data_IF_779573105214
#
_entry.id   IF_779573105214
#
_cell.length_a   1.000
_cell.length_b   1.000
_cell.length_c   1.000
_cell.angle_alpha   90.00
_cell.angle_beta   90.00
_cell.angle_gamma   90.00
#
_symmetry.space_group_name_H-M   'P 1'
#
loop_
_entity.id
_entity.type
_entity.pdbx_description
1 polymer ?
#
# COMPACT_ATOMS: atom_id res chain seq x y z
N UNK A 1 -1.99 11.22 -7.60
CA UNK A 1 -1.04 11.33 -6.17
C UNK A 1 -0.48 12.66 -5.55
N UNK A 2 0.19 13.75 -6.61
CA UNK A 2 0.85 15.13 -6.32
C UNK A 2 0.06 15.41 -5.46
N UNK A 3 -1.32 15.67 -5.55
CA UNK A 3 -2.32 16.60 -4.82
C UNK A 3 -2.36 15.90 -3.17
N UNK A 4 -2.23 14.81 -2.92
CA UNK A 4 -1.99 14.40 -1.49
C UNK A 4 -0.55 14.91 -0.81
N UNK A 5 0.50 14.96 -1.45
CA UNK A 5 1.23 15.07 -0.60
C UNK A 5 1.64 16.64 -0.56
N UNK A 6 0.92 17.55 -1.58
CA UNK A 6 0.67 19.04 -1.53
C UNK A 6 -0.40 19.46 -0.55
N UNK A 7 -0.89 18.11 -0.38
CA UNK A 7 -1.96 18.71 0.98
C UNK A 7 -2.09 17.95 2.05
N UNK A 8 -0.80 17.38 2.27
CA UNK A 8 -0.43 16.47 3.64
C UNK A 8 -1.37 15.67 3.74
N UNK A 9 -2.02 15.12 2.89
CA UNK A 9 -2.95 13.69 2.84
C UNK A 9 -2.53 12.71 3.75
N UNK A 10 -2.65 11.77 4.71
CA UNK A 10 -2.26 11.10 5.08
C UNK A 10 -2.56 9.50 4.65
N UNK A 11 -1.93 8.79 3.95
CA UNK A 11 -1.89 7.38 3.66
C UNK A 11 -2.16 6.08 4.75
N UNK A 12 -3.60 5.89 4.80
CA UNK A 12 -3.80 5.05 6.12
C UNK A 12 -4.17 3.75 5.86
N UNK A 13 -3.47 2.65 6.31
CA UNK A 13 -3.52 1.25 5.95
C UNK A 13 -4.73 0.70 6.37
N UNK A 14 -5.52 -0.06 6.02
CA UNK A 14 -6.87 -0.84 6.40
C UNK A 14 -6.72 -1.72 5.80
N UNK A 15 -6.78 -2.89 7.04
CA UNK A 15 -6.80 -4.37 6.49
C UNK A 15 -8.23 -4.85 6.45
N UNK A 16 -8.77 -5.21 5.72
CA UNK A 16 -9.72 -6.21 5.49
C UNK A 16 -10.08 -7.29 5.94
N UNK A 17 -11.36 -7.38 7.02
CA UNK A 17 -11.76 -9.23 7.93
C UNK A 17 -10.54 -10.07 6.73
N UNK A 18 -10.14 -10.53 7.50
CA UNK A 18 -10.11 -12.55 6.99
C UNK A 18 -11.59 -13.19 6.61
N UNK A 19 -11.45 -13.76 5.86
CA UNK A 19 -12.67 -14.79 5.44
C UNK A 19 -13.12 -15.87 6.49
N UNK A 20 -11.79 -15.92 7.14
CA UNK A 20 -11.72 -17.33 8.30
C UNK A 20 -12.09 -16.73 9.83
N UNK A 21 -12.38 -15.31 9.77
CA UNK A 21 -12.58 -14.94 11.38
C UNK A 21 -13.42 -15.79 12.31
N UNK A 22 -12.94 -15.55 13.39
CA UNK A 22 -14.33 -16.60 13.96
C UNK A 22 -15.04 -14.99 14.21
N UNK A 23 -14.71 -14.50 14.52
CA UNK A 23 -15.53 -12.52 14.88
C UNK A 23 -15.89 -11.65 13.95
N UNK A 24 -16.32 -12.60 12.83
CA UNK A 24 -16.45 -12.23 11.49
C UNK A 24 -17.56 -10.36 11.58
N UNK A 25 -18.48 -10.62 12.48
CA UNK A 25 -19.20 -9.60 12.70
C UNK A 25 -18.88 -8.41 13.07
N UNK A 26 -17.77 -8.23 13.90
CA UNK A 26 -17.46 -7.67 15.00
C UNK A 26 -15.44 -7.16 13.89
N UNK A 27 -15.61 -7.63 13.71
CA UNK A 27 -14.05 -7.18 12.67
C UNK A 27 -15.02 -6.42 11.15
N UNK A 28 -16.12 -7.22 10.90
CA UNK A 28 -16.48 -6.21 9.59
C UNK A 28 -16.89 -4.66 10.19
N UNK A 29 -17.35 -4.70 11.33
CA UNK A 29 -17.88 -3.21 12.32
C UNK A 29 -17.20 -2.59 12.50
N UNK A 30 -15.94 -3.27 12.78
CA UNK A 30 -14.07 -2.83 12.96
C UNK A 30 -13.95 -2.26 11.68
N UNK A 31 -14.02 -2.15 10.68
CA UNK A 31 -13.57 -2.26 9.32
C UNK A 31 -14.04 -1.01 8.73
N UNK A 32 -15.86 -0.88 9.22
CA UNK A 32 -16.28 -0.17 8.68
C UNK A 32 -16.16 1.49 9.81
N UNK A 33 -15.94 1.06 10.71
CA UNK A 33 -15.57 2.02 11.65
C UNK A 33 -14.52 3.02 11.20
N UNK A 34 -13.00 2.17 11.42
CA UNK A 34 -11.73 2.79 11.13
C UNK A 34 -11.74 3.63 9.65
N UNK A 35 -12.70 2.76 8.39
CA UNK A 35 -12.79 3.33 7.43
C UNK A 35 -13.61 4.67 7.06
N UNK A 36 -14.41 4.70 7.98
CA UNK A 36 -15.46 6.26 8.25
C UNK A 36 -14.65 7.02 9.01
N UNK A 37 -13.98 6.84 9.80
CA UNK A 37 -13.08 7.78 10.75
C UNK A 37 -12.10 8.34 9.83
N UNK A 38 -11.24 7.73 8.84
CA UNK A 38 -10.26 8.28 7.93
C UNK A 38 -10.81 9.26 6.54
N UNK A 39 -11.92 8.49 6.53
CA UNK A 39 -12.61 9.65 5.56
C UNK A 39 -13.06 10.91 5.97
N UNK A 40 -13.55 10.82 7.39
CA UNK A 40 -13.97 11.98 7.75
C UNK A 40 -12.72 12.90 8.38
N UNK A 41 -12.01 12.42 8.76
CA UNK A 41 -10.36 13.20 8.85
C UNK A 41 -9.57 13.54 7.32
N UNK A 42 -10.87 13.09 6.19
CA UNK A 42 -10.02 13.81 4.83
C UNK A 42 -8.78 13.02 4.33
N UNK A 43 -7.83 11.88 4.93
CA UNK A 43 -7.43 10.75 5.17
C UNK A 43 -7.57 9.42 3.65
N UNK A 44 -6.44 9.54 2.93
CA UNK A 44 -6.99 8.45 2.26
C UNK A 44 -6.72 6.81 2.42
N UNK A 45 -8.06 6.06 2.68
CA UNK A 45 -7.86 4.87 3.21
C UNK A 45 -6.92 3.91 2.23
N UNK A 46 -5.94 3.25 2.64
CA UNK A 46 -5.30 2.35 1.88
C UNK A 46 -5.67 0.75 2.48
N UNK A 47 -6.69 0.59 1.45
CA UNK A 47 -7.17 -1.15 1.56
C UNK A 47 -6.28 -2.68 0.97
N UNK A 48 -5.51 -3.62 2.04
CA UNK A 48 -4.77 -3.95 1.92
C UNK A 48 -5.38 -5.31 1.01
N UNK A 49 -4.93 -5.85 0.32
CA UNK A 49 -5.01 -7.41 -0.54
C UNK A 49 -4.08 -8.51 0.47
N UNK A 50 -4.94 -9.05 0.40
CA UNK A 50 -4.23 -11.01 0.80
C UNK A 50 -3.19 -10.42 2.09
N UNK A 51 -3.32 -9.57 2.62
CA UNK A 51 -1.64 -9.22 3.46
C UNK A 51 -0.96 -10.44 4.00
N UNK A 52 0.13 -10.63 4.17
CA UNK A 52 0.56 -11.57 5.16
C UNK A 52 0.20 -13.22 4.28
N UNK A 53 0.04 -12.88 2.59
CA UNK A 53 -0.89 -14.50 2.73
C UNK A 53 -2.02 -14.91 3.18
N UNK A 54 -2.78 -14.06 4.20
CA UNK A 54 -3.71 -14.57 4.79
C UNK A 54 -5.01 -14.24 3.69
N UNK A 55 -5.73 -15.15 3.57
CA UNK A 55 -7.30 -14.90 3.22
C UNK A 55 -7.91 -13.75 3.65
N UNK A 56 -8.22 -12.60 2.61
CA UNK A 56 -9.17 -11.42 3.08
C UNK A 56 -10.04 -11.29 2.21
N UNK A 57 -11.16 -10.76 2.33
CA UNK A 57 -12.11 -10.09 1.90
C UNK A 57 -11.49 -8.90 0.96
N UNK A 58 -12.02 -8.80 -0.23
CA UNK A 58 -11.67 -7.47 -0.80
C UNK A 58 -12.26 -6.21 -0.90
N UNK A 59 -10.78 -5.44 -0.88
CA UNK A 59 -11.57 -4.32 -0.54
C UNK A 59 -12.58 -3.09 -1.00
N UNK A 60 -12.80 -3.15 -2.28
CA UNK A 60 -14.13 -2.82 -3.12
C UNK A 60 -15.48 -3.86 -2.84
N UNK A 61 -15.21 -5.17 -2.42
CA UNK A 61 -16.07 -5.91 -2.14
C UNK A 61 -16.72 -5.58 -1.03
N UNK A 62 -15.74 -5.39 0.01
CA UNK A 62 -16.40 -4.63 1.68
C UNK A 62 -17.06 -3.37 1.73
N UNK A 63 -16.64 -2.24 0.78
CA UNK A 63 -16.91 -1.19 0.35
C UNK A 63 -18.70 -1.40 0.08
N UNK A 64 -19.10 -2.18 -1.02
CA UNK A 64 -20.28 -2.57 -1.34
C UNK A 64 -20.42 -2.76 -0.74
N UNK A 65 -20.66 -3.97 0.11
CA UNK A 65 -21.25 -4.76 0.81
C UNK A 65 -21.31 -4.39 2.11
N UNK A 66 -20.70 -2.86 2.66
CA UNK A 66 -21.25 -3.05 4.31
C UNK A 66 -21.66 -1.16 3.82
N UNK A 67 -22.00 -0.88 2.24
CA UNK A 67 -22.74 0.20 1.59
C UNK A 67 -22.07 1.66 2.61
N UNK A 68 -20.57 1.48 2.54
CA UNK A 68 -19.34 2.38 2.47
C UNK A 68 -19.41 3.32 1.57
N UNK A 69 -19.29 4.51 1.25
CA UNK A 69 -19.34 5.21 0.36
C UNK A 69 -17.58 6.55 0.01
N UNK A 70 -16.76 5.73 -0.72
CA UNK A 70 -15.51 6.03 -1.19
C UNK A 70 -15.40 7.76 -1.17
N UNK A 71 -14.70 8.36 -0.46
CA UNK A 71 -14.68 9.87 -1.38
C UNK A 71 -13.58 10.05 -2.02
N UNK A 72 -13.93 10.63 -3.12
CA UNK A 72 -13.34 11.30 -4.72
C UNK A 72 -11.84 11.00 -4.21
N UNK A 73 -10.64 10.11 -4.65
CA UNK A 73 -9.73 10.02 -4.77
C UNK A 73 -8.71 9.67 -3.57
N UNK A 74 -9.45 9.72 -2.17
CA UNK A 74 -9.48 9.17 -0.89
C UNK A 74 -9.08 7.37 -0.64
N UNK A 75 -9.09 6.82 -1.77
CA UNK A 75 -9.44 5.57 -1.36
C UNK A 75 -8.05 5.45 -2.71
N UNK A 76 -7.17 3.78 -2.08
CA UNK A 76 -6.34 3.21 -2.71
C UNK A 76 -6.47 1.91 -2.08
N UNK A 77 -6.48 1.13 -3.58
CA UNK A 77 -6.83 -0.58 -3.47
C UNK A 77 -5.14 -0.97 -3.57
N UNK A 78 -4.93 -2.05 -2.68
CA UNK A 78 -3.88 -2.88 -2.75
C UNK A 78 -4.12 -4.24 -3.87
N UNK A 79 -3.39 -4.21 -5.04
CA UNK A 79 -3.78 -5.24 -5.78
C UNK A 79 -2.23 -5.63 -6.12
N UNK A 80 -2.58 -7.26 -5.76
CA UNK A 80 -1.65 -8.25 -6.15
C UNK A 80 -1.54 -9.25 -6.77
N UNK A 81 -0.52 -10.47 -7.47
CA UNK A 81 -1.01 -11.39 -7.96
C UNK A 81 -1.47 -12.58 -7.96
N UNK A 82 -1.60 -12.58 -6.38
CA UNK A 82 -2.65 -13.52 -6.02
C UNK A 82 -3.85 -13.64 -5.91
N UNK A 83 -4.33 -13.80 -7.51
CA UNK A 83 -6.19 -14.23 -7.74
C UNK A 83 -6.05 -14.95 -9.06
N UNK A 84 -7.34 -15.17 -8.97
CA UNK A 84 -7.87 -16.00 -10.56
C UNK A 84 -8.04 -14.86 -11.21
N UNK A 85 -7.86 -15.10 -12.83
CA UNK A 85 -7.82 -13.79 -13.94
C UNK A 85 -9.45 -13.35 -13.30
N UNK A 86 -10.65 -13.72 -13.01
CA UNK A 86 -12.19 -13.84 -13.36
C UNK A 86 -11.81 -12.59 -11.68
N UNK A 87 -11.38 -13.03 -10.32
CA UNK A 87 -11.24 -12.05 -9.16
C UNK A 87 -10.62 -10.89 -9.73
N UNK A 88 -9.48 -10.74 -10.29
CA UNK A 88 -8.70 -9.65 -10.90
C UNK A 88 -9.70 -8.48 -11.58
N UNK A 89 -10.18 -9.49 -12.78
CA UNK A 89 -10.98 -8.39 -13.26
C UNK A 89 -12.52 -7.88 -12.56
N UNK A 90 -12.99 -8.49 -11.46
CA UNK A 90 -13.90 -8.52 -10.63
C UNK A 90 -13.67 -6.92 -9.61
N UNK A 91 -12.51 -7.29 -8.76
CA UNK A 91 -11.85 -5.89 -8.42
C UNK A 91 -11.58 -4.97 -8.92
N UNK A 92 -11.16 -4.78 -10.54
CA UNK A 92 -10.88 -3.67 -11.23
C UNK A 92 -12.55 -3.22 -11.62
N UNK A 93 -13.28 -3.74 -11.95
CA UNK A 93 -14.31 -3.61 -12.09
C UNK A 93 -15.08 -2.52 -11.19
N UNK A 94 -14.89 -3.23 -9.83
CA UNK A 94 -15.75 -2.65 -8.42
C UNK A 94 -14.78 -1.31 -8.68
N UNK A 95 -13.39 -1.32 -8.67
CA UNK A 95 -13.40 -0.15 -8.48
C UNK A 95 -13.34 0.68 -9.23
N UNK A 96 -13.78 0.70 -10.58
CA UNK A 96 -14.22 1.31 -11.48
C UNK A 96 -15.84 2.15 -11.03
N UNK A 97 -16.57 1.29 -11.15
CA UNK A 97 -17.75 1.36 -10.75
C UNK A 97 -17.88 2.24 -9.43
N UNK A 98 -17.21 2.34 -8.59
CA UNK A 98 -16.71 2.93 -7.13
C UNK A 98 -15.96 4.50 -7.32
N UNK A 99 -15.69 4.71 -8.88
CA UNK A 99 -15.12 5.53 -8.86
C UNK A 99 -13.45 5.62 -7.88
N UNK A 100 -12.74 4.70 -7.59
CA UNK A 100 -11.56 4.12 -7.11
C UNK A 100 -10.44 4.37 -8.20
N UNK A 101 -9.64 5.01 -8.56
CA UNK A 101 -8.72 5.48 -9.45
C UNK A 101 -7.09 4.89 -9.12
N UNK A 102 -7.14 4.69 -7.79
CA UNK A 102 -5.96 4.49 -7.02
C UNK A 102 -5.34 3.06 -6.69
N UNK A 103 -4.76 2.59 -7.47
CA UNK A 103 -3.53 1.46 -7.08
C UNK A 103 -2.51 1.27 -6.99
N UNK A 104 -2.23 0.31 -5.70
CA UNK A 104 -0.89 0.05 -5.60
C UNK A 104 -0.83 -1.51 -5.75
N UNK A 105 -0.23 -1.24 -6.45
CA UNK A 105 -0.06 -2.80 -7.67
C UNK A 105 1.59 -3.56 -6.78
N UNK A 106 1.35 -4.67 -6.73
CA UNK A 106 2.51 -5.50 -6.16
C UNK A 106 2.43 -7.04 -6.43
N UNK A 107 3.37 -7.48 -5.97
CA UNK A 107 3.70 -9.36 -5.87
C UNK A 107 2.87 -9.62 -5.14
N UNK A 108 2.92 -8.94 -4.06
CA UNK A 108 2.14 -9.65 -2.82
C UNK A 108 2.83 -10.91 -2.21
N UNK A 109 2.50 -11.06 -1.22
CA UNK A 109 2.82 -12.60 -0.10
C UNK A 109 2.02 -13.75 -0.48
N UNK A 110 2.60 -14.78 -1.08
CA UNK A 110 1.77 -15.60 -1.40
C UNK A 110 1.66 -16.70 -0.46
N UNK A 111 0.50 -17.68 -0.44
CA UNK A 111 0.46 -19.27 0.58
C UNK A 111 0.03 -20.25 -0.21
N UNK A 112 -0.23 -21.21 0.35
CA UNK A 112 -1.28 -22.27 -0.26
C UNK A 112 -2.85 -22.19 -0.48
N UNK A 113 -3.18 -21.17 0.15
CA UNK A 113 -5.04 -20.96 0.01
C UNK A 113 -4.75 -19.98 -0.62
N UNK A 114 -4.14 -19.36 -1.98
CA UNK A 114 -4.60 -18.51 -2.42
C UNK A 114 -4.25 -18.85 -3.81
N UNK A 115 -4.74 -18.55 -5.01
CA UNK A 115 -4.50 -18.65 -6.45
C UNK A 115 -3.49 -17.78 -6.68
N UNK A 116 -2.74 -18.13 -8.00
CA UNK A 116 -1.95 -17.18 -8.11
C UNK A 116 -2.18 -17.03 -10.31
N UNK A 117 -2.14 -15.82 -10.36
CA UNK A 117 -2.31 -15.90 -11.68
C UNK A 117 -1.59 -16.24 -12.40
N UNK A 118 -1.47 -16.74 -13.84
CA UNK A 118 -0.84 -17.62 -14.40
C UNK A 118 -0.40 -16.46 -15.84
N UNK A 119 1.06 -16.65 -16.23
CA UNK A 119 1.33 -15.80 -17.19
C UNK A 119 0.17 -15.72 -18.24
N UNK A 120 0.06 -16.79 -18.83
CA UNK A 120 -1.16 -16.85 -19.79
C UNK A 120 -2.35 -16.11 -19.18
N UNK A 121 -2.68 -15.87 -18.04
CA UNK A 121 -4.13 -15.20 -17.54
C UNK A 121 -4.28 -13.77 -17.89
N UNK A 122 -2.87 -13.60 -18.41
CA UNK A 122 -3.10 -11.99 -18.47
C UNK A 122 -2.07 -11.58 -20.16
N UNK A 123 -1.92 -12.90 -20.62
CA UNK A 123 -1.10 -12.39 -21.51
C UNK A 123 0.43 -12.11 -21.60
N UNK A 124 0.96 -12.59 -20.74
CA UNK A 124 2.56 -12.47 -20.11
C UNK A 124 3.17 -13.37 -20.74
N UNK A 125 3.60 -13.42 -21.82
CA UNK A 125 4.60 -14.83 -22.87
C UNK A 125 5.78 -14.37 -22.29
N UNK A 126 6.74 -15.45 -21.91
CA UNK A 126 8.20 -15.15 -22.04
C UNK A 126 8.65 -15.14 -20.64
N UNK A 127 7.29 -14.97 -19.73
CA UNK A 127 7.90 -15.14 -18.32
C UNK A 127 7.64 -16.20 -17.03
N UNK A 128 8.67 -16.97 -16.33
CA UNK A 128 7.96 -17.71 -15.47
C UNK A 128 6.92 -17.57 -14.19
N UNK A 129 6.57 -16.65 -14.13
CA UNK A 129 5.48 -15.80 -13.32
C UNK A 129 5.19 -14.14 -13.33
N UNK A 130 4.13 -14.40 -12.58
CA UNK A 130 3.88 -12.71 -13.02
C UNK A 130 3.76 -12.36 -11.77
N UNK A 131 4.21 -10.38 -11.64
CA UNK A 131 5.35 -10.09 -10.75
C UNK A 131 4.46 -9.07 -10.75
N UNK A 132 4.67 -7.68 -9.99
CA UNK A 132 4.26 -6.76 -10.16
C UNK A 132 4.09 -6.20 -11.61
N UNK A 133 5.07 -6.25 -12.49
CA UNK A 133 5.55 -5.62 -13.61
C UNK A 133 4.23 -5.82 -14.93
N UNK A 134 4.44 -7.49 -14.43
CA UNK A 134 3.32 -8.17 -15.69
C UNK A 134 1.93 -7.92 -15.44
N UNK A 135 1.47 -7.40 -13.86
CA UNK A 135 -0.08 -7.37 -13.63
C UNK A 135 -0.14 -5.67 -14.32
N UNK A 136 1.20 -4.78 -13.97
CA UNK A 136 1.14 -3.04 -14.88
C UNK A 136 0.78 -3.34 -15.81
N UNK A 137 1.35 -3.94 -16.87
CA UNK A 137 1.21 -3.80 -18.13
C UNK A 137 -0.22 -4.40 -18.29
N UNK A 138 -0.58 -5.63 -17.74
CA UNK A 138 -1.82 -5.59 -17.73
C UNK A 138 -2.69 -4.71 -17.80
N UNK A 139 -3.27 -4.14 -16.72
CA UNK A 139 -3.64 -3.06 -16.33
C UNK A 139 -3.78 -1.80 -17.44
N UNK A 140 -2.79 -1.54 -17.46
CA UNK A 140 -2.08 -0.26 -18.57
C UNK A 140 -2.84 -0.73 -19.55
N UNK A 141 -2.93 -2.16 -20.14
CA UNK A 141 -3.48 -2.45 -22.01
C UNK A 141 -5.09 -2.86 -21.81
N UNK A 142 -5.59 -2.92 -20.67
CA UNK A 142 -7.09 -3.61 -20.66
C UNK A 142 -7.95 -2.48 -19.94
N UNK A 143 -7.16 -1.61 -18.84
CA UNK A 143 -7.54 -0.59 -17.96
C UNK A 143 -7.22 0.75 -18.45
N UNK A 144 -6.93 1.04 -19.78
CA UNK A 144 -6.52 2.89 -20.22
C UNK A 144 -6.71 3.53 -19.79
N UNK A 145 -6.09 4.19 -18.64
CA UNK A 145 -6.86 5.69 -18.05
C UNK A 145 -7.56 5.60 -16.99
N UNK A 146 -7.83 4.13 -17.11
CA UNK A 146 -9.01 4.26 -15.91
C UNK A 146 -8.35 4.48 -14.22
N UNK A 147 -6.98 3.98 -14.00
CA UNK A 147 -6.32 4.03 -12.82
C UNK A 147 -4.92 4.86 -12.88
N UNK A 148 -4.93 5.32 -11.51
CA UNK A 148 -3.50 5.95 -11.44
C UNK A 148 -2.71 4.68 -10.55
N UNK A 149 -1.60 4.09 -10.73
CA UNK A 149 -0.47 3.26 -10.67
C UNK A 149 0.58 3.31 -9.71
N UNK A 150 0.62 2.89 -8.37
CA UNK A 150 1.74 2.89 -7.82
C UNK A 150 2.29 1.30 -7.69
N UNK A 151 3.74 1.49 -7.18
CA UNK A 151 4.31 0.42 -6.89
C UNK A 151 5.30 0.49 -5.39
N UNK A 152 5.59 -0.35 -5.02
CA UNK A 152 6.30 -0.64 -3.72
C UNK A 152 7.96 -0.53 -4.30
N UNK A 153 8.56 -0.39 -3.25
CA UNK A 153 9.94 0.48 -3.57
C UNK A 153 10.59 -0.20 -2.01
N UNK A 154 11.49 -0.98 -2.18
CA UNK A 154 12.20 -1.85 -0.71
C UNK A 154 13.48 -1.19 -0.64
N UNK A 155 13.92 -0.06 0.46
CA UNK A 155 15.45 0.02 0.48
C UNK A 155 16.09 -0.92 1.27
N UNK A 156 15.60 -2.08 1.70
CA UNK A 156 16.44 -3.21 2.11
C UNK A 156 17.20 -3.99 1.49
N UNK A 157 16.57 -3.98 0.56
CA UNK A 157 16.64 -4.89 -0.59
C UNK A 157 18.39 -4.05 -1.47
N UNK A 158 19.06 -5.52 -2.09
CA UNK A 158 20.66 -5.10 -3.06
C UNK A 158 19.74 -3.83 -3.70
N UNK A 159 20.59 -2.52 -3.69
CA UNK A 159 20.43 -1.56 -4.12
C UNK A 159 20.74 -1.89 -5.79
N UNK A 160 21.13 -2.31 -6.17
CA UNK A 160 21.27 -2.51 -7.67
C UNK A 160 19.93 -3.03 -8.33
N UNK A 161 19.56 -4.30 -7.78
CA UNK A 161 18.79 -4.94 -8.24
C UNK A 161 17.46 -4.48 -7.82
N UNK A 162 17.13 -4.02 -6.37
CA UNK A 162 16.00 -2.78 -5.93
C UNK A 162 15.83 -1.69 -7.74
N UNK A 163 16.99 -0.92 -7.83
CA UNK A 163 17.09 -0.04 -8.78
C UNK A 163 16.32 -0.41 -9.91
N UNK A 164 17.15 -1.67 -10.67
CA UNK A 164 16.66 -2.31 -11.65
C UNK A 164 15.20 -2.84 -12.02
N UNK A 165 14.67 -3.32 -10.59
CA UNK A 165 13.28 -3.74 -10.67
C UNK A 165 12.53 -2.03 -11.00
N UNK A 166 12.69 -1.30 -10.06
CA UNK A 166 11.96 0.22 -10.32
C UNK A 166 12.31 0.24 -11.60
N UNK A 167 13.25 0.46 -12.31
CA UNK A 167 12.92 1.15 -13.72
C UNK A 167 12.16 -0.03 -14.77
N UNK A 168 11.43 -1.37 -14.35
CA UNK A 168 10.82 -2.02 -14.80
C UNK A 168 9.69 -1.51 -14.67
N UNK A 169 9.49 -1.48 -13.33
CA UNK A 169 8.07 -0.69 -13.14
C UNK A 169 7.74 0.57 -13.34
N UNK A 170 8.55 1.31 -13.65
CA UNK A 170 7.89 2.46 -14.37
C UNK A 170 8.28 2.63 -15.36
N UNK A 171 9.17 1.68 -16.30
CA UNK A 171 8.69 1.43 -17.80
C UNK A 171 7.38 0.69 -18.06
N UNK A 172 6.75 -0.12 -17.20
CA UNK A 172 5.21 -0.38 -17.14
C UNK A 172 3.98 0.54 -17.06
N UNK A 173 4.01 1.47 -16.69
CA UNK A 173 3.44 2.24 -16.37
C UNK A 173 2.69 2.65 -14.64
N UNK A 174 4.02 2.76 -13.90
CA UNK A 174 3.74 2.98 -12.58
C UNK A 174 4.05 4.58 -12.54
N UNK A 175 2.62 5.51 -11.86
CA UNK A 175 2.93 7.03 -11.78
C UNK A 175 3.25 7.20 -10.21
N UNK A 176 3.36 6.59 -9.54
CA UNK A 176 3.92 6.66 -8.52
C UNK A 176 4.45 5.83 -7.03
N UNK A 177 5.37 5.98 -6.27
CA UNK A 177 5.82 5.06 -5.76
C UNK A 177 5.14 4.96 -4.10
N UNK A 178 5.65 3.92 -3.64
CA UNK A 178 5.54 3.94 -1.75
C UNK A 178 6.81 2.68 -1.25
N UNK A 179 7.51 3.53 -0.62
CA UNK A 179 8.70 2.71 0.06
C UNK A 179 7.86 1.81 1.21
N UNK A 180 8.68 0.46 1.65
CA UNK A 180 8.73 0.11 2.33
C UNK A 180 8.87 0.46 3.66
N UNK A 181 8.28 0.38 5.24
CA UNK A 181 8.66 0.98 5.75
C UNK A 181 10.02 1.46 6.39
N UNK A 182 10.19 2.88 6.88
CA UNK A 182 11.60 3.51 7.05
C UNK A 182 11.17 4.19 8.95
N UNK A 183 12.02 3.84 9.51
CA UNK A 183 12.14 4.51 10.50
C UNK A 183 13.10 5.86 10.88
N UNK A 184 14.32 6.31 9.58
CA UNK A 184 15.10 6.90 10.05
C UNK A 184 15.15 7.48 8.49
N UNK A 185 15.80 8.88 8.44
CA UNK A 185 16.84 8.65 7.04
C UNK A 185 17.22 7.42 6.72
N UNK A 186 16.97 7.33 5.30
CA UNK A 186 17.73 5.91 4.88
C UNK A 186 18.29 6.84 3.05
N UNK A 187 19.73 6.59 3.12
CA UNK A 187 20.33 6.82 1.94
C UNK A 187 19.70 6.38 0.41
N UNK A 188 19.31 5.13 0.67
CA UNK A 188 18.52 4.30 -0.76
C UNK A 188 17.60 5.14 -0.60
N UNK A 189 16.51 5.44 -0.15
CA UNK A 189 15.22 6.70 -0.37
C UNK A 189 15.91 7.73 -0.96
N UNK A 190 16.86 8.51 -0.21
CA UNK A 190 17.31 9.75 -0.85
C UNK A 190 17.93 9.76 -2.37
N UNK A 191 18.30 8.48 -2.59
CA UNK A 191 19.43 8.08 -3.95
C UNK A 191 17.84 7.92 -5.03
N UNK A 192 16.79 7.38 -4.59
CA UNK A 192 15.96 7.05 -5.17
C UNK A 192 14.66 8.22 -5.64
N UNK A 193 14.95 9.31 -4.57
CA UNK A 193 14.26 10.90 -4.45
C UNK A 193 15.04 11.65 -5.46
N UNK A 194 16.59 11.33 -5.84
CA UNK A 194 17.65 11.89 -6.58
C UNK A 194 17.13 11.43 -8.06
N UNK A 195 16.85 10.76 -8.23
CA UNK A 195 17.05 9.70 -9.46
C UNK A 195 15.63 10.07 -10.13
N UNK A 196 14.34 10.12 -8.77
CA UNK A 196 12.94 10.37 -9.80
C UNK A 196 12.32 11.14 -9.48
N UNK A 197 12.87 12.76 -9.17
CA UNK A 197 12.78 13.98 -8.85
C UNK A 197 10.93 14.27 -9.19
N UNK A 198 10.49 13.80 -10.28
CA UNK A 198 9.27 14.20 -10.75
C UNK A 198 8.54 13.26 -10.34
N UNK A 199 8.90 11.94 -10.33
CA UNK A 199 7.74 11.13 -9.54
C UNK A 199 7.56 11.39 -8.00
N UNK A 200 6.08 11.30 -7.80
CA UNK A 200 5.61 11.14 -6.33
C UNK A 200 5.96 10.05 -5.88
N UNK A 201 6.19 10.74 -4.52
CA UNK A 201 6.91 9.58 -3.66
C UNK A 201 6.32 9.42 -2.38
N UNK A 202 5.73 8.50 -1.72
CA UNK A 202 5.13 8.23 -0.11
C UNK A 202 6.20 7.30 0.63
N UNK A 203 6.67 7.77 1.67
CA UNK A 203 7.24 7.21 2.50
C UNK A 203 6.74 6.68 3.58
N UNK A 204 6.55 5.35 3.61
CA UNK A 204 5.91 4.29 4.69
C UNK A 204 6.63 4.52 5.82
N UNK A 205 5.87 4.79 7.10
CA UNK A 205 5.88 5.33 8.71
C UNK A 205 5.35 4.18 9.34
N UNK A 206 6.27 2.86 9.86
CA UNK A 206 5.88 1.90 11.00
C UNK A 206 5.25 2.34 12.40
N UNK A 207 4.07 2.43 12.58
CA UNK A 207 3.40 2.87 13.42
C UNK A 207 2.84 1.81 14.56
N UNK A 208 3.40 0.14 14.68
CA UNK A 208 3.44 -0.70 15.39
C UNK A 208 4.67 -0.41 16.17
N UNK A 209 4.53 -1.04 17.64
CA UNK A 209 5.76 -0.57 18.70
C UNK A 209 6.18 -1.71 18.32
N UNK A 210 6.07 -2.67 17.75
CA UNK A 210 6.62 -4.13 17.18
C UNK A 210 8.00 -3.44 16.30
N UNK A 211 9.09 -3.57 16.78
CA UNK A 211 10.34 -3.68 15.68
C UNK A 211 10.86 -5.20 14.79
N UNK A 212 10.38 -6.13 15.60
CA UNK A 212 10.81 -7.67 15.18
C UNK A 212 10.07 -7.55 14.42
N UNK A 213 8.24 -7.25 14.18
CA UNK A 213 7.67 -7.55 13.04
C UNK A 213 8.04 -6.54 12.34
N UNK A 214 8.63 -5.42 12.00
CA UNK A 214 9.15 -4.48 10.87
C UNK A 214 10.00 -5.22 10.33
N UNK A 215 11.61 -6.00 11.24
CA UNK A 215 12.57 -6.76 10.48
C UNK A 215 11.96 -7.72 9.79
N UNK A 216 10.88 -8.45 10.23
CA UNK A 216 10.53 -9.99 9.05
C UNK A 216 10.00 -9.33 8.09
N UNK A 217 8.97 -8.30 8.27
CA UNK A 217 8.12 -7.93 6.85
C UNK A 217 9.67 -7.34 5.99
N UNK A 218 10.58 -6.72 6.55
CA UNK A 218 11.14 -6.17 5.24
C UNK A 218 12.09 -6.98 5.07
N UNK A 219 12.44 -8.29 5.92
CA UNK A 219 13.53 -9.08 5.33
C UNK A 219 14.84 -8.48 5.70
N UNK A 220 14.84 -7.82 6.70
CA UNK A 220 15.94 -7.14 7.59
C UNK A 220 16.18 -6.79 8.69
N UNK A 221 17.26 -6.99 9.53
CA UNK A 221 17.15 -6.83 10.85
C UNK A 221 17.42 -5.27 11.13
N UNK A 222 16.40 -4.76 12.00
CA UNK A 222 15.95 -3.34 11.71
C UNK A 222 16.42 -3.00 13.38
N UNK A 223 17.52 -2.03 13.62
CA UNK A 223 18.16 -1.36 14.84
C UNK A 223 17.64 -0.49 14.95
N UNK A 224 16.53 -0.01 16.88
CA UNK A 224 16.54 1.18 17.09
C UNK A 224 17.47 2.09 17.91
N UNK A 225 17.46 3.10 17.73
CA UNK A 225 18.36 4.17 18.84
C UNK A 225 17.43 4.62 20.22
N UNK A 226 15.97 3.52 20.43
CA UNK A 226 15.56 4.00 21.71
C UNK A 226 14.65 2.39 21.65
N UNK A 227 14.69 2.06 22.96
CA UNK A 227 13.93 1.12 23.44
C UNK A 227 12.85 1.35 24.44
N UNK A 228 11.56 1.65 24.94
CA UNK A 228 10.97 1.21 23.68
C UNK A 228 10.98 2.12 22.19
N UNK A 229 10.28 1.67 21.39
CA UNK A 229 10.18 2.01 20.11
C UNK A 229 9.11 2.98 20.12
N UNK A 230 9.30 4.24 19.49
CA UNK A 230 7.91 5.73 19.85
C UNK A 230 7.50 5.33 18.41
N UNK A 231 6.56 5.26 17.78
CA UNK A 231 6.49 5.48 15.94
C UNK A 231 6.02 6.84 16.31
N UNK A 232 5.24 7.49 16.90
CA UNK A 232 5.10 8.94 17.00
C UNK A 232 6.06 9.91 16.93
N UNK A 233 7.11 9.56 17.71
CA UNK A 233 8.72 10.60 17.62
C UNK A 233 9.10 10.13 15.93
N UNK A 234 9.18 9.17 15.90
CA UNK A 234 9.52 8.62 14.45
C UNK A 234 8.89 8.99 13.56
N UNK A 235 7.77 9.18 13.39
CA UNK A 235 7.16 9.98 12.38
C UNK A 235 7.07 11.73 11.89
N UNK A 236 7.16 12.27 13.48
CA UNK A 236 7.91 13.90 13.38
C UNK A 236 9.01 13.41 12.71
N UNK A 237 10.18 12.74 12.81
CA UNK A 237 11.51 12.38 12.45
C UNK A 237 11.33 12.37 10.63
N UNK A 238 10.46 11.34 10.00
CA UNK A 238 10.12 11.22 9.08
C UNK A 238 9.66 12.62 8.09
N UNK A 239 8.80 12.92 8.51
CA UNK A 239 8.23 14.37 8.37
C UNK A 239 9.33 15.58 8.00
N UNK A 240 10.21 15.66 8.76
CA UNK A 240 11.62 16.17 8.89
C UNK A 240 12.65 16.13 7.75
N UNK A 241 12.68 14.52 7.83
CA UNK A 241 13.77 13.93 6.51
C UNK A 241 13.25 13.86 5.20
N UNK A 242 11.45 13.31 4.93
CA UNK A 242 10.81 13.10 3.43
C UNK A 242 9.75 14.84 3.55
N UNK A 243 10.19 15.88 3.10
CA UNK A 243 9.22 17.31 3.30
C UNK A 243 8.59 17.28 2.04
N UNK A 244 9.13 16.66 1.15
CA UNK A 244 8.79 16.76 -0.11
C UNK A 244 7.65 15.44 -0.52
N UNK A 245 7.54 14.52 0.04
CA UNK A 245 7.01 13.25 -0.03
C UNK A 245 5.31 13.29 0.85
N UNK A 246 4.45 12.40 0.82
CA UNK A 246 3.41 11.82 1.04
C UNK A 246 4.16 11.07 2.30
N UNK A 247 2.88 10.73 3.18
CA UNK A 247 2.96 9.53 4.16
C UNK A 247 2.47 8.22 4.00
N UNK A 248 2.97 7.31 4.45
CA UNK A 248 1.79 5.96 4.41
C UNK A 248 2.21 5.57 5.86
N UNK A 249 0.63 5.37 6.47
CA UNK A 249 1.05 5.04 7.85
C UNK A 249 0.91 3.08 8.06
N UNK A 250 1.32 2.66 8.03
CA UNK A 250 1.15 0.75 8.67
C UNK A 250 0.98 0.94 9.43
N UNK A 251 -0.21 -0.31 10.09
CA UNK A 251 -0.59 -0.48 11.37
C UNK A 251 -0.90 0.33 11.92
N UNK A 252 -1.43 1.35 11.97
CA UNK A 252 -1.72 2.40 13.27
C UNK A 252 -2.44 2.06 13.90
N UNK A 253 -2.53 2.34 15.30
CA UNK A 253 -3.41 2.09 16.31
C UNK A 253 -4.25 2.93 16.45
N UNK A 254 -5.57 2.66 15.88
CA UNK A 254 -6.45 3.25 15.98
C UNK A 254 -7.12 3.98 17.10
N UNK A 255 -6.56 3.36 18.23
CA UNK A 255 -7.44 3.67 19.21
C UNK A 255 -6.34 4.36 20.64
N UNK A 256 -5.51 4.61 19.89
CA UNK A 256 -3.99 4.81 20.66
C UNK A 256 -2.85 6.12 20.26
N UNK A 257 -3.32 5.67 18.78
CA UNK A 257 -2.13 6.91 17.78
C UNK A 257 -3.06 7.65 16.98
N UNK A 258 -4.42 7.31 16.33
CA UNK A 258 -5.06 8.01 15.37
C UNK A 258 -5.10 9.62 15.72
N UNK A 259 -5.30 10.30 17.00
CA UNK A 259 -5.69 11.36 17.41
C UNK A 259 -4.73 12.12 17.40
N UNK A 260 -2.85 11.30 17.68
CA UNK A 260 -1.84 12.31 17.87
C UNK A 260 -1.37 12.73 16.62
N UNK A 261 -1.70 11.73 15.56
CA UNK A 261 -1.06 12.07 14.76
C UNK A 261 -1.58 13.22 13.78
N UNK A 262 -2.80 13.87 13.74
CA UNK A 262 -2.85 15.21 12.95
C UNK A 262 -2.05 16.42 13.56
N UNK A 263 -1.37 16.11 14.75
CA UNK A 263 -0.23 17.25 15.33
C UNK A 263 0.86 16.99 14.84
N UNK A 264 1.25 15.93 13.98
CA UNK A 264 3.04 15.59 13.83
C UNK A 264 3.31 16.52 12.60
N UNK A 265 2.40 17.23 11.56
CA UNK A 265 2.95 17.88 10.58
C UNK A 265 2.95 19.16 10.62
N UNK A 266 3.14 19.56 12.66
CA UNK A 266 3.32 20.66 12.22
C UNK A 266 5.01 21.28 13.09
#
# INVERSE_FOLDING_TARGET
MQQHIDNKTYHVEILPPKQDSEKLDADLELFATKFKRVMESGYCACLTDNAMGNLAFQGPEMLEELGLEPKKDLVMIHLNTFHTKENLDGILNSCKALKIRQLLVITGDGSDRLPKLAPSDIGAEGVESVTSVELLKYIVREYPGDFELGVAFNPYEPEEHEAAKMERKLAAGAEFIITQPVIERNEIVDKLLAKYPTIPVIVEAWMSKKIDLLSEAVGYEIKTATDPFDPIATLKILHQNYRKCGIYLSLLGFKTQYDLIANTWK
#
